data_IF_610218833809
#
_entry.id   IF_610218833809
#
_cell.length_a   1.000
_cell.length_b   1.000
_cell.length_c   1.000
_cell.angle_alpha   90.00
_cell.angle_beta   90.00
_cell.angle_gamma   90.00
#
_symmetry.space_group_name_H-M   'P 1'
#
loop_
_entity.id
_entity.type
_entity.pdbx_description
1 polymer ?
#
# COMPACT_ATOMS: atom_id res chain seq x y z
N UNK A 1 1.34 54.29 -43.12
CA UNK A 1 2.15 54.63 -41.61
C UNK A 1 0.92 53.90 -40.98
N UNK A 2 1.01 52.70 -40.05
CA UNK A 2 0.46 51.86 -38.68
C UNK A 2 0.15 53.27 -38.02
N UNK A 3 -0.95 53.34 -37.55
CA UNK A 3 -2.17 53.83 -36.00
C UNK A 3 -1.84 53.21 -34.74
N UNK A 4 -1.23 51.98 -35.35
CA UNK A 4 -0.94 51.03 -33.53
C UNK A 4 -0.21 50.60 -33.80
N UNK A 5 0.31 50.00 -32.53
CA UNK A 5 1.47 49.18 -32.18
C UNK A 5 1.06 47.52 -32.37
N UNK A 6 2.56 47.44 -33.49
CA UNK A 6 2.16 46.03 -33.66
C UNK A 6 1.77 44.81 -32.83
N UNK A 7 1.80 44.02 -31.76
CA UNK A 7 1.76 43.27 -31.30
C UNK A 7 0.26 43.18 -30.26
N UNK A 8 -0.02 44.45 -29.98
CA UNK A 8 -0.83 44.66 -29.03
C UNK A 8 -2.37 45.86 -29.71
N UNK A 9 -1.67 46.43 -30.90
CA UNK A 9 -2.48 47.20 -31.78
C UNK A 9 -3.24 48.42 -30.67
N UNK A 10 -2.08 49.16 -29.86
CA UNK A 10 -2.39 50.24 -29.15
C UNK A 10 -2.29 51.38 -29.95
N UNK A 11 -3.23 52.28 -30.00
CA UNK A 11 -3.34 53.56 -30.87
C UNK A 11 -2.07 54.85 -30.65
N UNK A 12 -1.25 54.80 -31.39
CA UNK A 12 -0.74 55.87 -31.35
C UNK A 12 -1.36 57.53 -31.45
N UNK A 13 -0.39 58.61 -30.72
CA UNK A 13 -1.43 59.85 -30.93
C UNK A 13 -0.53 60.41 -31.82
N UNK A 14 -1.54 60.84 -32.93
CA UNK A 14 -1.39 61.44 -34.44
C UNK A 14 -0.30 62.64 -34.50
N UNK A 15 0.40 63.04 -35.04
CA UNK A 15 1.29 63.98 -35.05
C UNK A 15 0.51 65.80 -34.84
N UNK A 16 1.22 66.44 -34.88
CA UNK A 16 0.90 67.90 -34.85
C UNK A 16 0.06 68.40 -33.08
N UNK A 17 0.39 67.41 -32.47
CA UNK A 17 0.51 68.21 -31.21
C UNK A 17 1.92 68.56 -30.22
N UNK A 18 2.68 69.43 -30.69
CA UNK A 18 3.37 70.02 -29.54
C UNK A 18 4.46 68.84 -29.90
N UNK A 19 4.69 67.78 -30.63
CA UNK A 19 5.79 67.15 -30.66
C UNK A 19 5.76 65.96 -29.36
N UNK A 20 4.61 65.95 -28.94
CA UNK A 20 4.40 64.94 -27.65
C UNK A 20 4.46 63.63 -28.17
N UNK A 21 3.62 63.64 -29.38
CA UNK A 21 3.60 62.14 -30.07
C UNK A 21 4.71 61.26 -30.14
N UNK A 22 5.54 62.15 -30.07
CA UNK A 22 7.01 61.22 -30.47
C UNK A 22 7.49 60.55 -29.25
N UNK A 23 7.38 61.08 -27.72
CA UNK A 23 8.12 60.63 -26.67
C UNK A 23 7.25 59.56 -26.26
N UNK A 24 5.84 59.86 -26.32
CA UNK A 24 4.67 58.74 -26.17
C UNK A 24 4.50 57.79 -27.15
N UNK A 25 4.75 58.31 -28.33
CA UNK A 25 4.59 56.70 -29.43
C UNK A 25 5.89 55.95 -29.20
N UNK A 26 6.91 56.35 -28.55
CA UNK A 26 7.70 55.38 -28.39
C UNK A 26 7.71 54.64 -27.00
N UNK A 27 7.60 55.24 -26.08
CA UNK A 27 6.70 54.54 -24.77
C UNK A 27 5.44 53.64 -24.97
N UNK A 28 4.85 53.75 -25.86
CA UNK A 28 3.79 52.56 -26.17
C UNK A 28 4.57 51.85 -27.41
N UNK A 29 5.45 52.03 -28.03
CA UNK A 29 6.39 50.62 -28.70
C UNK A 29 7.00 50.08 -27.51
N UNK A 30 7.77 50.14 -26.79
CA UNK A 30 8.50 49.75 -25.66
C UNK A 30 7.84 48.69 -24.78
N UNK A 31 6.23 49.63 -24.41
CA UNK A 31 5.19 48.69 -23.67
C UNK A 31 4.59 47.61 -24.26
N UNK A 32 4.29 47.52 -25.70
CA UNK A 32 4.34 46.68 -26.60
C UNK A 32 5.07 46.11 -26.34
N UNK A 33 6.33 45.90 -26.67
CA UNK A 33 7.27 44.89 -26.82
C UNK A 33 7.26 44.34 -25.41
N UNK A 34 7.15 44.63 -24.33
CA UNK A 34 7.77 43.84 -23.07
C UNK A 34 5.83 43.56 -22.17
N UNK A 35 5.58 44.06 -22.66
CA UNK A 35 4.09 43.53 -21.91
C UNK A 35 4.05 42.25 -22.58
N UNK A 36 3.17 41.11 -21.31
CA UNK A 36 2.71 40.03 -22.52
C UNK A 36 4.18 39.09 -23.14
N UNK A 37 5.77 39.68 -22.44
CA UNK A 37 6.16 39.48 -23.44
C UNK A 37 6.67 37.89 -23.60
N UNK A 38 7.08 38.25 -25.14
CA UNK A 38 6.88 36.29 -26.26
C UNK A 38 8.47 36.83 -26.89
N UNK A 39 9.42 35.59 -26.42
CA UNK A 39 10.93 36.04 -27.28
C UNK A 39 10.95 34.42 -28.25
N UNK A 40 10.86 35.41 -29.21
CA UNK A 40 11.08 33.89 -30.72
C UNK A 40 12.03 33.44 -30.02
N UNK A 41 13.67 34.03 -29.75
CA UNK A 41 14.50 32.89 -29.63
C UNK A 41 15.69 33.92 -29.04
N UNK A 42 16.92 33.31 -28.87
CA UNK A 42 18.29 34.01 -28.13
C UNK A 42 19.36 33.85 -29.54
N UNK A 43 19.52 35.03 -30.19
CA UNK A 43 20.38 34.86 -30.74
C UNK A 43 21.91 36.47 -30.99
N UNK A 44 22.61 35.91 -31.47
CA UNK A 44 24.10 37.07 -31.75
C UNK A 44 23.56 37.75 -32.87
N UNK A 45 23.05 37.56 -34.00
CA UNK A 45 22.89 38.38 -35.25
C UNK A 45 21.49 38.54 -35.78
N UNK A 46 21.22 39.92 -36.07
CA UNK A 46 19.93 39.61 -36.42
C UNK A 46 19.17 39.16 -37.56
N UNK A 47 18.37 38.24 -37.55
CA UNK A 47 17.69 36.99 -38.90
C UNK A 47 17.76 37.74 -40.22
N UNK A 48 17.78 37.53 -41.05
CA UNK A 48 18.15 37.27 -42.72
C UNK A 48 16.62 38.16 -43.34
N UNK A 49 15.51 37.76 -42.68
CA UNK A 49 14.17 38.21 -43.12
C UNK A 49 13.42 38.80 -41.64
N UNK A 50 13.75 40.03 -40.92
CA UNK A 50 13.14 39.88 -39.75
C UNK A 50 11.64 40.56 -40.48
N UNK A 51 10.57 39.37 -39.64
CA UNK A 51 9.39 39.94 -38.97
C UNK A 51 9.18 41.31 -38.10
N UNK A 52 8.42 42.43 -38.48
CA UNK A 52 7.56 43.32 -37.54
C UNK A 52 6.89 42.47 -36.39
N UNK A 53 7.20 42.71 -34.91
CA UNK A 53 6.68 42.86 -33.49
C UNK A 53 7.71 40.95 -33.18
N UNK A 54 8.68 40.36 -33.72
CA UNK A 54 9.53 39.58 -33.43
C UNK A 54 10.42 40.09 -32.41
N UNK A 55 10.47 39.47 -31.47
CA UNK A 55 11.41 39.92 -30.05
C UNK A 55 12.80 39.09 -30.16
N UNK A 56 13.98 39.32 -30.12
CA UNK A 56 15.26 38.21 -29.79
C UNK A 56 16.18 38.84 -28.50
N UNK A 57 16.55 37.90 -28.09
CA UNK A 57 17.59 38.73 -26.39
C UNK A 57 18.69 37.58 -27.49
N UNK A 58 19.96 38.81 -26.91
CA UNK A 58 21.11 38.50 -27.71
C UNK A 58 22.16 38.48 -26.60
N UNK A 59 21.87 37.61 -26.18
CA UNK A 59 22.81 36.75 -24.63
C UNK A 59 24.11 36.55 -24.88
N UNK A 60 24.74 36.58 -25.92
CA UNK A 60 25.90 36.18 -26.27
C UNK A 60 26.73 38.14 -26.91
N UNK A 61 27.77 38.02 -27.32
CA UNK A 61 28.43 39.26 -28.04
C UNK A 61 27.74 39.45 -29.76
N UNK A 62 26.87 40.22 -29.29
CA UNK A 62 26.17 40.86 -30.71
C UNK A 62 27.07 41.11 -32.01
N UNK A 63 26.17 40.75 -33.57
CA UNK A 63 26.89 41.24 -34.57
C UNK A 63 26.28 42.21 -35.30
N UNK A 64 26.39 42.52 -36.46
CA UNK A 64 25.35 43.48 -37.44
C UNK A 64 24.67 44.89 -36.83
N UNK A 65 23.36 44.65 -36.89
CA UNK A 65 22.52 45.51 -36.19
C UNK A 65 22.67 45.27 -34.62
N UNK A 66 23.37 44.02 -34.31
CA UNK A 66 22.89 43.83 -32.88
C UNK A 66 24.41 43.83 -32.28
N UNK A 67 24.94 44.45 -32.65
CA UNK A 67 26.64 44.87 -32.22
C UNK A 67 27.18 45.60 -30.93
N UNK A 68 27.43 45.49 -29.93
CA UNK A 68 27.74 46.07 -28.99
C UNK A 68 26.02 46.32 -28.14
N UNK A 69 25.09 45.16 -28.51
CA UNK A 69 23.59 45.60 -27.63
C UNK A 69 23.24 44.23 -26.62
N UNK A 70 24.65 43.44 -26.37
CA UNK A 70 24.81 42.23 -25.60
C UNK A 70 23.84 42.67 -24.23
N UNK A 71 23.08 41.46 -24.16
CA UNK A 71 22.17 41.56 -22.76
C UNK A 71 21.10 42.46 -23.26
N UNK A 72 20.50 42.72 -24.38
CA UNK A 72 19.56 43.54 -24.43
C UNK A 72 18.50 42.76 -25.44
N UNK A 73 17.04 43.05 -25.21
CA UNK A 73 15.98 42.50 -26.30
C UNK A 73 16.07 43.04 -27.58
N UNK A 74 16.11 42.65 -28.71
CA UNK A 74 16.21 43.60 -30.00
C UNK A 74 14.28 42.90 -30.46
N UNK A 75 13.69 44.09 -30.53
CA UNK A 75 12.36 43.83 -30.71
C UNK A 75 12.13 44.87 -32.45
N UNK A 76 11.50 44.30 -33.09
CA UNK A 76 11.29 44.74 -34.80
C UNK A 76 9.94 45.55 -34.72
N UNK A 77 10.39 46.46 -34.76
CA UNK A 77 9.27 47.69 -34.83
C UNK A 77 9.62 48.87 -35.65
N UNK A 78 8.94 48.99 -36.46
CA UNK A 78 8.61 50.29 -37.74
C UNK A 78 9.56 50.44 -38.45
N UNK A 79 10.55 48.89 -39.03
CA UNK A 79 10.89 48.48 -39.97
C UNK A 79 12.64 48.79 -39.21
N UNK A 80 12.99 49.04 -37.95
CA UNK A 80 13.78 49.26 -37.30
C UNK A 80 14.42 48.19 -36.11
N UNK A 81 15.27 48.57 -35.22
CA UNK A 81 15.30 47.58 -34.09
C UNK A 81 15.25 48.09 -32.95
N UNK A 82 14.67 48.31 -31.97
CA UNK A 82 14.29 48.64 -30.73
C UNK A 82 15.15 47.63 -29.76
N UNK A 83 15.93 48.68 -29.14
CA UNK A 83 16.90 47.42 -28.05
C UNK A 83 16.40 47.85 -26.75
N UNK A 84 16.10 47.27 -25.89
CA UNK A 84 15.21 47.01 -24.63
C UNK A 84 16.04 46.07 -23.65
N UNK A 85 16.68 46.91 -22.38
CA UNK A 85 17.23 46.14 -20.89
C UNK A 85 16.21 45.70 -20.25
N UNK A 86 16.10 43.81 -20.56
CA UNK A 86 15.45 43.53 -19.40
C UNK A 86 16.05 44.06 -17.92
N UNK A 87 15.12 43.62 -17.12
CA UNK A 87 15.04 44.07 -15.61
C UNK A 87 14.77 42.91 -14.94
N UNK A 88 15.35 42.52 -13.88
CA UNK A 88 15.69 41.12 -12.62
C UNK A 88 13.74 41.04 -12.49
N UNK A 89 13.25 40.24 -12.48
CA UNK A 89 12.53 39.33 -12.23
C UNK A 89 11.34 39.30 -13.89
N UNK A 90 11.71 40.06 -15.05
CA UNK A 90 10.76 39.88 -15.89
C UNK A 90 10.64 38.62 -16.63
N UNK A 91 9.51 38.29 -16.85
CA UNK A 91 8.66 37.31 -17.37
C UNK A 91 8.71 37.17 -18.67
N UNK A 92 9.32 35.93 -19.11
CA UNK A 92 8.98 35.77 -20.86
C UNK A 92 8.70 34.68 -21.14
N UNK A 93 8.06 33.83 -22.27
CA UNK A 93 7.73 32.57 -23.09
C UNK A 93 9.06 33.02 -24.17
N UNK A 94 9.76 32.00 -24.20
CA UNK A 94 10.22 31.68 -25.51
C UNK A 94 9.62 30.75 -26.51
N UNK A 95 9.82 31.27 -27.40
CA UNK A 95 8.42 30.09 -28.48
C UNK A 95 9.04 29.35 -28.79
N UNK A 96 11.02 29.62 -28.97
CA UNK A 96 11.62 27.73 -29.72
C UNK A 96 11.30 27.46 -29.06
N UNK A 97 11.93 27.12 -27.51
CA UNK A 97 11.95 25.85 -26.51
C UNK A 97 10.54 25.88 -25.55
N UNK A 98 9.86 26.56 -25.96
CA UNK A 98 8.24 26.51 -24.88
C UNK A 98 8.32 26.60 -23.94
N UNK A 99 9.78 27.14 -23.24
CA UNK A 99 9.90 27.36 -21.90
C UNK A 99 9.34 29.29 -21.32
N UNK A 100 9.27 28.68 -20.25
CA UNK A 100 8.68 30.14 -19.48
C UNK A 100 9.72 30.32 -18.41
N UNK A 101 10.57 31.58 -18.91
CA UNK A 101 11.78 31.54 -18.05
C UNK A 101 11.38 33.01 -17.42
N UNK A 102 12.41 33.22 -16.22
CA UNK A 102 12.60 34.63 -15.44
C UNK A 102 14.00 35.23 -15.58
N UNK A 103 14.45 36.79 -15.69
CA UNK A 103 15.29 37.22 -16.07
C UNK A 103 16.16 37.03 -14.55
N UNK A 104 16.98 36.90 -14.49
CA UNK A 104 17.82 37.13 -12.80
C UNK A 104 18.40 38.25 -13.09
N UNK A 105 18.70 39.21 -13.93
CA UNK A 105 19.26 40.30 -14.11
C UNK A 105 20.53 40.13 -14.53
N UNK A 106 21.30 39.25 -14.96
CA UNK A 106 22.12 38.75 -16.13
C UNK A 106 21.64 37.66 -17.04
N UNK A 107 20.73 36.77 -16.87
CA UNK A 107 20.67 35.45 -17.73
C UNK A 107 19.17 35.26 -17.65
N UNK A 108 18.78 35.22 -18.69
CA UNK A 108 17.07 33.82 -18.88
C UNK A 108 17.26 32.96 -18.33
N UNK A 109 16.34 32.77 -17.12
CA UNK A 109 16.57 31.02 -16.76
C UNK A 109 15.17 30.46 -16.46
N UNK A 110 15.32 29.13 -16.57
CA UNK A 110 13.96 28.47 -16.26
C UNK A 110 13.99 28.57 -14.44
N UNK A 111 12.33 29.34 -13.83
CA UNK A 111 12.63 29.34 -12.13
C UNK A 111 12.87 27.88 -11.95
N UNK A 112 14.03 27.90 -10.84
CA UNK A 112 13.88 26.93 -9.77
C UNK A 112 13.13 26.39 -9.23
N UNK A 113 12.41 25.42 -8.88
CA UNK A 113 11.64 24.59 -7.90
C UNK A 113 12.30 25.44 -6.01
N UNK A 114 11.72 25.43 -5.56
CA UNK A 114 12.28 26.33 -3.86
C UNK A 114 13.06 25.43 -3.66
N UNK A 115 14.14 25.73 -2.29
CA UNK A 115 15.32 24.69 -2.23
C UNK A 115 14.25 23.73 -0.99
N UNK A 116 13.24 24.76 -0.65
CA UNK A 116 12.25 23.53 0.69
C UNK A 116 10.97 23.33 -0.04
N UNK A 117 10.58 22.46 -0.81
CA UNK A 117 9.29 21.77 -1.84
C UNK A 117 8.24 21.21 -0.62
N UNK A 118 7.08 22.14 -0.32
CA UNK A 118 5.89 21.76 0.41
C UNK A 118 5.08 21.54 -0.41
N UNK A 119 4.41 20.46 -0.56
CA UNK A 119 3.36 19.98 -1.30
C UNK A 119 2.50 19.16 -0.53
N UNK A 120 1.36 19.61 -0.69
CA UNK A 120 -0.27 19.31 -0.52
C UNK A 120 -0.49 18.21 -0.69
N UNK A 121 -0.79 17.71 -2.09
CA UNK A 121 -0.21 16.68 -2.44
C UNK A 121 0.46 16.19 -3.78
N UNK A 122 1.23 15.18 -3.93
CA UNK A 122 2.27 14.67 -5.59
C UNK A 122 1.43 13.31 -6.22
N UNK A 123 1.43 13.76 -7.35
CA UNK A 123 0.94 12.55 -8.38
C UNK A 123 1.80 12.15 -9.14
N UNK A 124 2.37 10.92 -9.34
CA UNK A 124 2.98 10.68 -10.76
C UNK A 124 1.91 10.03 -11.32
N UNK A 125 1.51 10.40 -12.46
CA UNK A 125 0.80 9.92 -13.37
C UNK A 125 -0.82 9.42 -13.30
N UNK A 126 -1.22 10.03 -12.14
CA UNK A 126 -2.51 10.22 -11.89
C UNK A 126 -2.82 11.20 -10.62
N UNK A 127 -3.83 11.61 -10.06
CA UNK A 127 -4.81 12.55 -9.24
C UNK A 127 -4.63 12.04 -7.79
N UNK A 128 -3.70 12.73 -7.04
CA UNK A 128 -4.16 12.48 -5.93
C UNK A 128 -5.04 13.07 -5.32
N UNK A 129 -6.00 12.74 -4.26
CA UNK A 129 -6.68 13.21 -3.21
C UNK A 129 -6.82 13.39 -2.30
N UNK A 130 -7.26 13.82 -0.58
CA UNK A 130 -7.41 14.09 0.40
C UNK A 130 -6.82 13.00 1.01
N UNK A 131 -6.90 12.57 0.90
CA UNK A 131 -6.34 10.77 1.79
C UNK A 131 -5.45 10.65 1.59
N UNK A 132 -5.34 10.07 -0.43
CA UNK A 132 -4.33 9.40 -0.85
C UNK A 132 -3.39 11.00 -1.64
N UNK A 133 -2.92 11.65 -0.12
CA UNK A 133 -1.84 12.92 -0.91
C UNK A 133 -0.54 12.45 -1.71
N UNK A 134 -0.32 11.54 -1.20
CA UNK A 134 0.88 11.06 -2.32
C UNK A 134 0.18 9.93 -3.28
N UNK A 135 0.27 9.39 -4.56
CA UNK A 135 -0.27 8.99 -5.40
C UNK A 135 0.96 8.39 -6.66
N UNK A 136 1.10 6.90 -7.06
CA UNK A 136 2.21 6.64 -7.57
C UNK A 136 0.96 5.75 -8.34
N UNK A 137 0.44 6.22 -10.07
CA UNK A 137 0.39 5.33 -10.89
C UNK A 137 1.33 4.62 -11.78
N UNK A 138 1.66 3.94 -11.46
CA UNK A 138 2.76 3.38 -12.59
C UNK A 138 3.48 1.92 -12.13
N UNK A 139 3.25 0.88 -13.32
CA UNK A 139 3.79 -0.36 -12.93
C UNK A 139 5.04 -0.75 -11.90
N UNK A 140 5.71 0.44 -11.39
CA UNK A 140 6.84 0.13 -10.44
C UNK A 140 6.83 1.55 -9.65
N UNK A 141 7.37 1.33 -8.65
CA UNK A 141 7.92 2.42 -7.24
C UNK A 141 9.39 1.69 -7.09
N UNK A 142 10.79 2.40 -7.36
CA UNK A 142 11.55 2.69 -6.37
C UNK A 142 11.91 3.25 -5.29
N UNK A 143 12.44 2.70 -4.55
CA UNK A 143 12.66 3.15 -2.80
C UNK A 143 14.22 3.27 -2.54
N UNK A 144 14.85 3.68 -3.30
CA UNK A 144 16.25 3.33 -3.34
C UNK A 144 17.59 4.09 -2.46
N UNK A 145 18.09 3.59 -1.92
CA UNK A 145 19.39 4.04 -0.86
C UNK A 145 20.55 5.17 -1.60
N UNK A 146 20.89 5.94 -0.52
CA UNK A 146 22.38 7.47 -1.21
C UNK A 146 23.63 6.55 -0.69
N UNK A 147 23.92 4.87 -0.96
CA UNK A 147 24.88 4.46 -0.74
C UNK A 147 25.31 4.00 0.76
N UNK A 148 23.93 3.62 1.79
CA UNK A 148 23.97 3.34 2.77
C UNK A 148 22.42 2.59 3.03
N UNK A 149 21.50 2.53 4.42
CA UNK A 149 20.06 2.21 4.36
C UNK A 149 19.05 3.38 4.00
N UNK A 150 18.37 2.40 3.72
CA UNK A 150 16.81 3.17 2.94
C UNK A 150 15.94 2.61 4.35
N UNK A 151 15.02 3.48 5.14
CA UNK A 151 14.23 3.11 5.56
C UNK A 151 12.67 4.05 5.53
N UNK A 152 11.86 3.53 6.02
CA UNK A 152 10.35 3.69 5.89
C UNK A 152 9.55 3.51 7.17
N UNK A 153 9.31 5.12 7.97
CA UNK A 153 8.90 5.05 9.18
C UNK A 153 7.42 5.42 9.19
N UNK A 154 6.90 4.49 9.59
CA UNK A 154 5.08 4.69 9.44
C UNK A 154 4.41 5.08 11.16
N UNK A 155 3.87 6.03 11.62
CA UNK A 155 3.56 6.26 12.46
C UNK A 155 1.99 6.05 12.74
N UNK A 156 1.63 5.61 14.03
CA UNK A 156 0.16 6.06 14.38
C UNK A 156 0.19 6.71 15.94
N UNK A 157 -0.98 7.19 15.67
CA UNK A 157 -0.62 7.91 17.33
C UNK A 157 -0.97 7.09 18.27
N UNK A 158 -1.54 6.29 18.43
CA UNK A 158 -2.01 5.47 19.69
C UNK A 158 -1.91 4.35 19.28
N UNK A 159 -2.48 3.39 20.70
CA UNK A 159 -2.10 1.59 20.79
C UNK A 159 -3.50 1.81 19.53
N UNK A 160 -4.67 1.66 19.91
CA UNK A 160 -5.85 1.62 18.62
C UNK A 160 -5.81 1.76 17.21
N UNK A 161 -4.83 2.65 17.08
CA UNK A 161 -5.08 3.33 15.70
C UNK A 161 -3.94 2.37 14.64
N UNK A 162 -3.52 2.68 13.81
CA UNK A 162 -3.09 1.97 12.42
C UNK A 162 -1.78 2.59 11.57
N UNK A 163 -0.86 1.13 11.55
CA UNK A 163 0.04 1.89 10.83
C UNK A 163 0.56 0.83 9.94
N UNK A 164 -0.05 0.75 8.27
CA UNK A 164 -0.18 -0.51 8.25
C UNK A 164 0.26 -0.24 6.26
N UNK A 165 1.02 -1.36 5.90
CA UNK A 165 0.17 -1.45 4.28
C UNK A 165 -0.33 -2.47 4.21
N UNK A 166 -1.43 -2.21 2.96
CA UNK A 166 -2.38 -2.53 2.45
C UNK A 166 -2.00 -3.08 0.86
N UNK A 167 -2.53 -4.03 1.11
CA UNK A 167 -2.66 -4.56 -0.54
C UNK A 167 -3.68 -5.27 -1.06
N UNK A 168 -4.16 -4.69 -2.27
CA UNK A 168 -5.32 -4.40 -2.88
C UNK A 168 -5.61 -5.15 -4.32
N UNK A 169 -6.91 -5.77 -4.85
CA UNK A 169 -7.06 -6.23 -6.14
C UNK A 169 -8.43 -5.54 -6.35
N UNK A 170 -8.38 -4.60 -7.51
CA UNK A 170 -9.57 -4.02 -7.88
C UNK A 170 -9.70 -3.18 -6.84
N UNK A 171 -9.44 -2.16 -6.01
CA UNK A 171 -9.82 -1.47 -5.15
C UNK A 171 -10.59 -2.37 -3.94
N UNK A 172 -10.23 -3.35 -3.66
CA UNK A 172 -10.40 -4.37 -2.55
C UNK A 172 -9.46 -4.84 -2.03
N UNK A 173 -9.50 -4.46 -0.82
CA UNK A 173 -8.55 -4.63 0.48
C UNK A 173 -8.20 -6.42 0.81
N UNK A 174 -7.23 -6.92 0.29
CA UNK A 174 -7.16 -8.03 0.63
C UNK A 174 -6.26 -9.03 1.83
N UNK A 175 -5.17 -7.98 1.61
CA UNK A 175 -4.35 -8.02 2.99
C UNK A 175 -3.74 -7.22 3.92
N UNK A 176 -3.56 -6.80 4.97
CA UNK A 176 -2.71 -5.76 5.65
C UNK A 176 -1.64 -6.21 6.64
N UNK A 177 -0.47 -5.83 6.16
CA UNK A 177 0.77 -6.11 7.82
C UNK A 177 1.02 -4.78 8.09
N UNK A 178 1.28 -4.96 9.61
CA UNK A 178 1.84 -3.74 10.79
C UNK A 178 1.11 -3.92 11.60
N UNK A 179 1.24 -2.25 12.26
CA UNK A 179 0.31 -2.13 13.81
C UNK A 179 -0.84 -1.83 13.39
N UNK A 180 -1.79 -2.96 13.44
CA UNK A 180 -3.20 -2.43 13.18
C UNK A 180 -3.93 -2.54 14.32
N UNK A 181 -4.57 -2.03 14.70
CA UNK A 181 -5.55 -1.70 15.93
C UNK A 181 -4.48 -2.40 17.47
N UNK A 182 -3.59 -1.92 17.22
CA UNK A 182 -2.63 -2.89 18.58
C UNK A 182 -1.28 -2.46 18.42
N UNK A 183 0.00 -2.46 19.37
CA UNK A 183 0.93 -2.37 19.07
C UNK A 183 1.61 -3.66 18.65
N UNK A 184 1.90 -4.31 18.63
CA UNK A 184 2.36 -5.64 18.05
C UNK A 184 2.29 -5.67 16.53
N UNK A 185 3.15 -6.28 15.97
CA UNK A 185 3.31 -6.36 14.79
C UNK A 185 1.97 -7.71 14.09
N UNK A 186 0.77 -7.55 13.16
CA UNK A 186 0.14 -8.25 13.03
C UNK A 186 0.16 -8.53 11.03
N UNK A 187 0.02 -9.56 10.51
CA UNK A 187 -0.37 -9.32 9.57
C UNK A 187 -2.09 -10.43 9.14
N UNK A 188 -3.00 -9.64 8.69
CA UNK A 188 -4.29 -9.72 8.54
C UNK A 188 -4.79 -9.96 6.74
N UNK A 189 -5.71 -10.85 6.86
CA UNK A 189 -5.84 -11.40 5.53
C UNK A 189 -7.99 -11.60 5.89
N UNK A 190 -8.18 -10.70 4.22
CA UNK A 190 -9.76 -10.48 4.55
C UNK A 190 -10.19 -11.95 3.56
N UNK A 191 -10.98 -12.72 4.08
CA UNK A 191 -11.87 -13.90 3.34
C UNK A 191 -13.20 -13.17 3.26
N UNK A 192 -13.39 -13.58 1.81
CA UNK A 192 -15.18 -13.22 1.39
C UNK A 192 -16.36 -13.67 2.15
N UNK A 193 -16.19 -14.78 3.00
CA UNK A 193 -17.14 -15.57 4.13
C UNK A 193 -16.74 -14.99 5.23
N UNK A 194 -15.21 -14.44 5.81
CA UNK A 194 -14.79 -14.66 6.86
C UNK A 194 -14.75 -13.12 7.34
N UNK A 195 -14.64 -12.10 6.58
CA UNK A 195 -14.30 -11.05 6.49
C UNK A 195 -12.61 -10.72 7.10
N UNK A 196 -11.97 -9.96 8.20
CA UNK A 196 -10.81 -10.02 8.37
C UNK A 196 -10.88 -10.79 9.65
N UNK A 197 -9.16 -11.28 9.51
CA UNK A 197 -8.92 -12.19 10.73
C UNK A 197 -7.43 -11.92 10.59
N UNK A 198 -6.68 -12.13 11.53
CA UNK A 198 -5.05 -11.75 11.77
C UNK A 198 -4.58 -13.23 12.03
N UNK A 199 -3.72 -13.52 10.73
CA UNK A 199 -3.53 -14.74 10.40
C UNK A 199 -2.24 -14.94 10.99
N UNK A 200 -1.31 -14.00 11.60
CA UNK A 200 -0.43 -13.96 12.20
C UNK A 200 -0.29 -12.99 12.93
N UNK A 201 0.50 -12.92 14.34
CA UNK A 201 1.01 -11.85 15.35
C UNK A 201 2.04 -12.18 15.98
N UNK A 202 3.08 -11.08 16.06
CA UNK A 202 3.70 -11.23 16.80
C UNK A 202 4.22 -11.00 18.49
N UNK A 203 4.55 -11.36 19.51
CA UNK A 203 4.40 -10.62 20.57
C UNK A 203 5.31 -9.66 20.31
N UNK A 204 5.68 -9.08 21.43
CA UNK A 204 6.78 -7.90 21.76
C UNK A 204 8.08 -9.04 22.47
N UNK A 205 7.52 -10.28 22.35
CA UNK A 205 9.25 -11.14 23.23
C UNK A 205 9.85 -11.66 22.23
N UNK A 206 8.94 -11.65 20.89
CA UNK A 206 8.96 -12.06 19.41
C UNK A 206 8.68 -13.45 19.16
N UNK A 207 7.69 -13.90 19.94
CA UNK A 207 6.54 -15.08 19.30
C UNK A 207 5.84 -14.93 18.41
N UNK A 208 5.87 -16.05 17.22
CA UNK A 208 5.07 -16.15 16.56
C UNK A 208 4.01 -16.74 16.66
N UNK A 209 2.61 -15.93 16.85
CA UNK A 209 1.08 -16.23 17.39
C UNK A 209 0.34 -17.03 15.88
N UNK A 210 0.13 -18.05 15.82
CA UNK A 210 -1.23 -18.51 14.24
C UNK A 210 -2.85 -18.50 14.86
N UNK A 211 -3.07 -17.95 15.36
CA UNK A 211 -4.71 -17.73 16.31
C UNK A 211 -5.69 -18.68 15.39
N UNK A 212 -5.04 -18.51 14.08
CA UNK A 212 -5.96 -19.15 13.07
C UNK A 212 -5.62 -20.27 12.35
N UNK A 213 -4.52 -20.74 12.84
CA UNK A 213 -4.07 -22.74 12.78
C UNK A 213 -4.97 -23.70 13.89
N UNK A 214 -5.60 -24.50 12.56
CA UNK A 214 -6.30 -25.31 13.23
C UNK A 214 -5.99 -26.09 14.58
N UNK A 215 -6.39 -26.04 15.87
CA UNK A 215 -5.86 -26.78 17.00
C UNK A 215 -6.95 -26.90 17.79
N UNK A 216 -6.75 -28.22 18.44
CA UNK A 216 -7.83 -28.38 19.53
C UNK A 216 -7.19 -29.42 20.63
N UNK A 217 -7.68 -29.44 21.82
CA UNK A 217 -7.51 -30.08 23.30
C UNK A 217 -9.03 -30.67 23.51
N UNK A 218 -9.68 -31.40 22.92
CA UNK A 218 -11.20 -32.11 23.28
C UNK A 218 -10.57 -33.21 24.06
N UNK A 219 -11.65 -33.24 25.27
CA UNK A 219 -12.07 -34.03 26.18
C UNK A 219 -13.56 -33.97 26.11
N UNK A 220 -13.96 -34.97 26.92
CA UNK A 220 -15.50 -35.42 27.43
C UNK A 220 -15.48 -34.99 28.70
N UNK A 221 -16.73 -34.38 29.59
CA UNK A 221 -16.49 -33.61 30.71
C UNK A 221 -16.10 -34.85 31.93
N UNK A 222 -15.94 -35.02 33.08
CA UNK A 222 -14.80 -35.69 33.69
C UNK A 222 -16.12 -36.70 34.11
N UNK A 223 -15.68 -38.01 33.83
CA UNK A 223 -16.73 -38.95 34.07
C UNK A 223 -15.87 -40.02 33.91
N UNK A 224 -16.48 -40.88 34.91
CA UNK A 224 -15.41 -42.15 34.61
C UNK A 224 -16.64 -43.38 34.74
N UNK A 225 -16.78 -44.16 33.43
CA UNK A 225 -17.79 -45.11 33.03
C UNK A 225 -16.86 -46.10 31.67
N UNK A 226 -18.15 -47.24 31.82
CA UNK A 226 -17.11 -48.31 30.61
C UNK A 226 -18.39 -48.42 29.53
N UNK A 227 -17.56 -47.84 28.45
CA UNK A 227 -18.69 -47.65 27.05
C UNK A 227 -18.73 -49.19 26.56
N UNK A 228 -19.59 -49.31 26.07
CA UNK A 228 -19.56 -50.59 25.16
C UNK A 228 -19.07 -50.63 24.14
N UNK A 229 -17.94 -51.99 24.18
CA UNK A 229 -17.92 -52.23 22.75
C UNK A 229 -18.03 -51.61 21.82
N UNK A 230 -17.66 -51.22 20.86
CA UNK A 230 -17.87 -50.63 19.38
C UNK A 230 -18.48 -49.16 19.16
N UNK A 231 -18.50 -48.71 20.16
CA UNK A 231 -19.77 -47.68 20.77
C UNK A 231 -18.84 -46.61 20.47
N UNK A 232 -19.16 -45.52 20.82
CA UNK A 232 -18.39 -43.92 20.39
C UNK A 232 -18.60 -42.81 21.36
N UNK A 233 -17.36 -42.48 22.10
CA UNK A 233 -17.66 -41.11 22.60
C UNK A 233 -17.24 -40.34 22.21
N UNK A 234 -17.85 -39.27 22.56
CA UNK A 234 -16.98 -37.80 21.42
C UNK A 234 -16.87 -36.56 22.46
N UNK A 235 -16.76 -35.18 22.29
CA UNK A 235 -16.23 -34.43 23.39
C UNK A 235 -17.22 -33.39 23.67
N UNK A 236 -17.34 -32.58 24.78
CA UNK A 236 -18.37 -31.60 24.70
C UNK A 236 -17.42 -30.29 25.76
N UNK A 237 -16.07 -30.47 25.57
CA UNK A 237 -15.23 -29.48 26.06
C UNK A 237 -14.16 -29.35 25.28
N UNK A 238 -13.94 -28.67 25.02
CA UNK A 238 -12.93 -27.81 24.20
C UNK A 238 -11.49 -27.23 25.35
N UNK A 239 -10.57 -27.73 25.72
CA UNK A 239 -9.57 -26.84 26.86
C UNK A 239 -8.93 -26.21 26.11
N UNK A 240 -8.77 -26.56 24.77
CA UNK A 240 -7.66 -25.51 23.80
C UNK A 240 -8.27 -25.37 22.60
N UNK A 241 -8.77 -24.56 21.72
CA UNK A 241 -9.20 -24.51 19.96
C UNK A 241 -8.81 -23.31 19.32
N UNK A 242 -8.00 -22.84 18.56
CA UNK A 242 -8.03 -21.99 17.63
C UNK A 242 -8.12 -22.65 16.03
N UNK A 243 -8.43 -21.71 15.37
CA UNK A 243 -8.58 -22.00 13.83
C UNK A 243 -9.44 -22.88 13.45
N UNK A 244 -10.99 -22.24 14.08
CA UNK A 244 -12.00 -22.18 13.73
C UNK A 244 -12.78 -24.07 14.44
N UNK A 245 -11.67 -24.74 15.00
CA UNK A 245 -11.78 -26.06 15.45
C UNK A 245 -12.71 -26.14 16.22
N UNK A 246 -13.90 -26.98 16.69
CA UNK A 246 -15.17 -26.66 16.75
C UNK A 246 -16.16 -27.90 17.39
N UNK A 247 -16.93 -28.46 18.40
CA UNK A 247 -17.63 -29.20 18.58
C UNK A 247 -19.53 -28.95 18.19
N UNK A 248 -19.37 -29.81 16.98
CA UNK A 248 -20.37 -30.96 15.74
C UNK A 248 -21.84 -30.28 16.87
N UNK A 249 -22.26 -31.81 16.34
CA UNK A 249 -23.31 -32.37 16.19
C UNK A 249 -22.80 -33.80 17.65
N UNK A 250 -24.05 -33.67 18.18
CA UNK A 250 -24.23 -35.27 19.23
C UNK A 250 -24.09 -36.23 18.39
N UNK A 251 -23.61 -37.21 19.86
CA UNK A 251 -23.36 -38.89 19.24
C UNK A 251 -24.80 -38.94 19.20
N UNK A 252 -24.85 -40.52 19.09
CA UNK A 252 -26.33 -41.35 19.27
C UNK A 252 -26.14 -42.08 20.81
N UNK A 253 -24.66 -42.30 20.94
CA UNK A 253 -23.80 -42.80 22.33
C UNK A 253 -24.95 -41.84 23.46
N UNK A 254 -24.88 -41.05 23.23
CA UNK A 254 -25.42 -39.69 24.42
C UNK A 254 -24.33 -39.11 24.98
N UNK A 255 -23.17 -39.67 24.89
CA UNK A 255 -21.66 -39.50 25.16
C UNK A 255 -20.91 -38.27 24.26
N UNK A 256 -21.26 -36.95 24.59
CA UNK A 256 -20.60 -36.31 23.72
C UNK A 256 -20.95 -35.59 22.20
N UNK A 257 -19.74 -34.90 21.52
CA UNK A 257 -20.27 -34.50 20.44
C UNK A 257 -18.80 -34.58 19.65
N UNK A 258 -19.06 -34.50 18.02
CA UNK A 258 -18.43 -34.57 16.84
C UNK A 258 -17.33 -33.75 17.14
N UNK A 259 -15.93 -33.35 17.08
CA UNK A 259 -15.30 -32.37 16.86
C UNK A 259 -14.93 -32.23 15.29
N UNK A 260 -15.36 -31.18 14.92
CA UNK A 260 -15.54 -30.73 13.35
C UNK A 260 -13.95 -30.34 13.41
N UNK A 261 -13.54 -30.57 12.14
CA UNK A 261 -12.22 -30.06 11.47
C UNK A 261 -12.51 -28.99 10.61
N UNK A 262 -12.14 -27.94 10.29
CA UNK A 262 -12.43 -26.81 9.59
C UNK A 262 -11.36 -26.72 8.42
N UNK A 263 -10.32 -27.15 8.45
CA UNK A 263 -9.79 -26.69 7.21
C UNK A 263 -8.90 -28.09 6.51
N UNK A 264 -9.07 -28.16 5.87
CA UNK A 264 -7.92 -29.54 4.95
C UNK A 264 -6.38 -29.70 5.26
N UNK A 265 -5.73 -30.60 5.74
CA UNK A 265 -4.47 -30.64 5.41
C UNK A 265 -3.74 -32.33 6.59
N UNK A 266 -2.80 -32.11 6.97
CA UNK A 266 -2.42 -33.01 7.49
C UNK A 266 -2.57 -32.64 9.41
N UNK A 267 -2.86 -33.20 10.04
CA UNK A 267 -2.79 -33.41 11.31
C UNK A 267 -2.19 -34.10 11.89
N UNK A 268 -1.68 -33.46 13.30
CA UNK A 268 -0.88 -34.43 14.49
C UNK A 268 -2.03 -34.51 15.06
N UNK A 269 -2.15 -35.95 15.10
CA UNK A 269 -3.41 -36.73 16.10
C UNK A 269 -2.26 -36.89 17.27
N UNK A 270 -2.91 -36.18 19.04
CA UNK A 270 -1.98 -37.17 20.06
C UNK A 270 -3.68 -37.60 20.84
N UNK A 271 -3.92 -38.99 21.18
CA UNK A 271 -4.85 -39.63 21.58
C UNK A 271 -3.65 -39.73 23.20
N UNK A 272 -4.57 -39.76 24.09
CA UNK A 272 -4.64 -39.95 25.71
C UNK A 272 -5.48 -40.97 26.25
N UNK A 273 -5.65 -41.82 27.07
CA UNK A 273 -6.25 -42.62 27.30
C UNK A 273 -5.87 -42.81 28.60
N UNK A 274 -7.26 -43.44 29.60
CA UNK A 274 -6.62 -43.22 30.81
C UNK A 274 -7.48 -44.31 31.64
N UNK A 275 -7.59 -45.46 31.66
CA UNK A 275 -8.16 -47.06 32.03
C UNK A 275 -8.09 -47.37 33.38
N UNK A 276 -8.72 -47.54 34.11
CA UNK A 276 -8.90 -48.06 35.69
C UNK A 276 -8.67 -49.71 35.70
N UNK A 277 -9.39 -50.20 35.03
CA UNK A 277 -9.51 -51.95 35.65
C UNK A 277 -9.19 -53.13 34.40
N UNK A 278 -9.07 -52.74 33.52
CA UNK A 278 -8.45 -53.86 32.32
C UNK A 278 -7.25 -53.05 30.87
N UNK A 279 -7.13 -53.88 30.53
CA UNK A 279 -6.30 -53.90 28.93
C UNK A 279 -7.62 -52.59 28.02
N UNK A 280 -7.21 -51.77 27.03
CA UNK A 280 -7.90 -51.32 26.54
C UNK A 280 -7.49 -50.73 25.15
N UNK A 281 -8.42 -50.93 23.93
CA UNK A 281 -8.49 -50.44 22.65
C UNK A 281 -9.33 -49.38 22.26
N UNK A 282 -8.41 -47.98 21.66
CA UNK A 282 -9.01 -46.70 21.68
C UNK A 282 -9.04 -46.49 20.48
N UNK A 283 -9.90 -46.20 19.42
CA UNK A 283 -9.33 -45.75 18.22
C UNK A 283 -10.27 -43.87 18.06
N UNK A 284 -9.10 -43.08 17.26
CA UNK A 284 -9.39 -41.85 16.71
C UNK A 284 -10.40 -42.36 15.32
N UNK A 285 -11.72 -42.37 15.02
CA UNK A 285 -12.24 -42.34 14.48
C UNK A 285 -12.97 -41.56 14.02
N UNK A 286 -12.56 -40.97 12.04
CA UNK A 286 -13.07 -40.25 11.71
C UNK A 286 -14.50 -40.68 11.11
N UNK A 287 -15.42 -39.38 10.71
CA UNK A 287 -16.51 -39.21 9.89
C UNK A 287 -17.44 -40.51 11.18
N UNK A 288 -17.44 -41.62 12.06
CA UNK A 288 -17.64 -42.75 12.49
C UNK A 288 -17.06 -44.03 11.66
N UNK A 289 -16.70 -43.76 10.86
CA UNK A 289 -16.31 -45.23 9.46
C UNK A 289 -14.97 -45.49 9.23
N UNK A 290 -14.22 -44.76 9.89
CA UNK A 290 -12.57 -44.59 9.19
C UNK A 290 -12.10 -44.65 10.61
N UNK A 291 -11.31 -45.50 11.71
CA UNK A 291 -10.46 -46.08 12.74
C UNK A 291 -8.97 -45.38 11.88
N UNK A 292 -8.32 -43.63 12.21
CA UNK A 292 -7.62 -43.23 11.41
C UNK A 292 -6.19 -43.19 12.43
N UNK A 293 -6.65 -43.26 14.18
CA UNK A 293 -5.05 -43.52 14.52
C UNK A 293 -5.57 -44.81 15.44
N UNK A 294 -4.71 -45.88 16.25
CA UNK A 294 -5.36 -46.50 17.17
C UNK A 294 -4.38 -46.66 18.74
N UNK A 295 -5.06 -46.44 19.79
CA UNK A 295 -4.17 -46.98 20.87
C UNK A 295 -4.61 -48.27 21.31
N UNK A 296 -3.45 -48.95 21.91
CA UNK A 296 -4.11 -49.89 22.96
C UNK A 296 -3.35 -50.19 24.17
N UNK A 297 -3.39 -50.47 25.36
CA UNK A 297 -2.71 -50.23 26.54
C UNK A 297 -3.43 -50.97 27.59
N UNK A 298 -2.54 -51.48 28.49
CA UNK A 298 -3.08 -51.79 29.86
C UNK A 298 -3.58 -51.10 30.78
N UNK A 299 -4.48 -51.40 32.11
CA UNK A 299 -4.75 -49.98 32.91
C UNK A 299 -3.78 -49.24 33.52
N UNK A 300 -3.94 -48.04 33.73
CA UNK A 300 -3.28 -46.60 33.73
C UNK A 300 -3.46 -45.72 32.68
N UNK A 301 -2.29 -44.69 32.43
CA UNK A 301 -2.36 -43.65 31.53
C UNK A 301 -1.50 -44.30 30.68
N UNK A 302 -1.83 -43.85 29.63
CA UNK A 302 -1.07 -44.00 27.87
C UNK A 302 -1.81 -43.28 26.91
N UNK A 303 -0.77 -42.98 25.83
CA UNK A 303 -1.06 -42.47 24.76
C UNK A 303 -0.08 -42.66 23.39
N UNK A 304 -0.78 -42.57 22.28
CA UNK A 304 -0.51 -42.71 20.90
C UNK A 304 -0.39 -41.33 20.10
N UNK A 305 0.57 -41.17 19.11
CA UNK A 305 0.51 -40.12 18.48
C UNK A 305 0.56 -40.49 16.86
N UNK A 306 -0.66 -39.86 15.91
CA UNK A 306 -0.47 -40.34 14.81
C UNK A 306 -0.54 -38.94 13.65
N UNK A 307 -0.35 -39.15 12.31
CA UNK A 307 -0.34 -38.11 11.19
C UNK A 307 -1.21 -38.68 10.09
N UNK A 308 -2.44 -38.11 10.17
CA UNK A 308 -3.79 -37.98 9.40
C UNK A 308 -3.51 -36.72 8.73
N UNK A 309 -4.24 -37.20 7.17
CA UNK A 309 -4.86 -36.00 6.48
C UNK A 309 -6.36 -35.87 6.69
N UNK A 310 -6.62 -34.62 7.22
CA UNK A 310 -8.03 -34.56 7.18
C UNK A 310 -8.70 -33.69 6.18
N UNK A 311 -10.14 -33.42 5.49
CA UNK A 311 -10.35 -32.95 4.96
C UNK A 311 -11.48 -31.69 5.85
N UNK A 312 -11.55 -30.50 5.58
CA UNK A 312 -12.21 -29.38 5.77
C UNK A 312 -13.59 -30.16 5.86
N UNK A 313 -14.47 -30.42 7.28
CA UNK A 313 -15.80 -30.85 7.11
C UNK A 313 -15.89 -32.38 7.95
N UNK A 314 -14.60 -32.95 8.25
CA UNK A 314 -14.31 -34.03 8.66
C UNK A 314 -14.56 -34.16 9.99
N UNK A 315 -15.52 -35.04 10.61
CA UNK A 315 -15.16 -35.07 12.21
C UNK A 315 -14.71 -36.26 13.20
N UNK A 316 -14.15 -36.11 14.13
CA UNK A 316 -13.43 -37.21 14.59
C UNK A 316 -14.43 -36.96 16.07
N UNK A 317 -13.88 -38.47 16.30
CA UNK A 317 -14.81 -39.30 17.35
C UNK A 317 -13.60 -40.12 17.87
N UNK A 318 -13.74 -40.82 19.27
CA UNK A 318 -13.58 -41.94 19.84
C UNK A 318 -14.31 -43.02 20.08
N UNK A 319 -13.70 -44.20 19.35
CA UNK A 319 -14.33 -45.50 18.90
C UNK A 319 -13.60 -46.41 20.19
N UNK A 320 -14.36 -47.20 21.26
CA UNK A 320 -13.93 -48.41 21.84
C UNK A 320 -13.92 -49.69 21.30
N UNK A 321 -13.06 -50.44 21.40
CA UNK A 321 -13.19 -51.86 20.83
C UNK A 321 -12.81 -52.22 21.77
N UNK A 322 -12.69 -52.57 23.01
CA UNK A 322 -13.56 -53.40 23.95
C UNK A 322 -13.99 -52.55 25.15
N UNK A 323 -14.88 -53.33 26.42
CA UNK A 323 -15.14 -52.55 27.25
C UNK A 323 -14.34 -52.56 28.43
N UNK A 324 -13.74 -51.24 28.30
CA UNK A 324 -12.71 -51.02 29.63
C UNK A 324 -13.44 -49.85 30.93
N UNK A 325 -13.20 -49.58 32.03
CA UNK A 325 -13.52 -48.60 32.47
C UNK A 325 -12.72 -47.34 32.01
N UNK A 326 -12.63 -46.33 31.35
CA UNK A 326 -12.23 -44.97 31.27
C UNK A 326 -12.48 -43.86 32.59
N UNK A 327 -11.56 -43.11 32.43
CA UNK A 327 -11.88 -41.82 33.02
C UNK A 327 -11.26 -40.93 31.99
N UNK A 328 -12.56 -39.72 32.47
CA UNK A 328 -12.52 -38.67 30.92
C UNK A 328 -12.42 -37.58 30.89
N UNK A 329 -11.73 -36.44 30.50
CA UNK A 329 -11.83 -35.27 31.24
C UNK A 329 -10.46 -34.62 30.93
N UNK A 330 -9.83 -33.38 31.44
CA UNK A 330 -8.38 -32.80 31.04
C UNK A 330 -7.81 -33.45 31.49
N UNK A 331 -6.45 -33.73 30.88
CA UNK A 331 -5.22 -34.67 30.96
C UNK A 331 -5.42 -36.84 31.10
N UNK A 332 -6.78 -36.71 31.29
CA UNK A 332 -7.22 -37.93 31.12
C UNK A 332 -7.67 -38.28 29.58
N UNK A 333 -8.28 -39.13 29.54
CA UNK A 333 -9.20 -39.62 27.90
C UNK A 333 -9.42 -38.22 27.16
N UNK A 334 -8.70 -38.01 26.51
CA UNK A 334 -8.09 -36.80 25.90
C UNK A 334 -7.86 -37.09 23.97
N UNK A 335 -8.50 -36.05 23.15
CA UNK A 335 -7.70 -35.98 22.17
C UNK A 335 -7.32 -34.90 21.49
N UNK A 336 -5.84 -34.02 21.39
CA UNK A 336 -4.99 -32.99 20.74
C UNK A 336 -5.06 -33.33 19.37
N UNK A 337 -5.18 -32.22 18.60
CA UNK A 337 -5.57 -32.13 17.00
C UNK A 337 -4.97 -30.88 16.60
N UNK A 338 -3.74 -30.91 15.82
CA UNK A 338 -3.11 -29.66 15.34
C UNK A 338 -2.96 -29.78 14.03
N UNK A 339 -3.46 -29.08 12.91
CA UNK A 339 -2.60 -28.57 11.82
C UNK A 339 -1.45 -28.68 11.26
N UNK A 340 -0.83 -29.47 10.49
CA UNK A 340 1.17 -28.82 10.02
C UNK A 340 1.33 -27.87 9.26
#
# INVERSE_FOLDING_TARGET
MADTTTRLDLPYILPAQAQKHVTHNEALQRLDAVVQLAIDSERSDPPESPVEGEIHWIGGPGVGAFAGRDGMLAARQDGVWTFIAPQAGWQAAFRDSGSFMIFDGSEWRVPALPDELHADRLGISGTPDAYNRLLVQSPGSLFNHAGGSHRMSINKAATGETASLIFQSNWQARTEMGLAGEDRFSFKMYGDATGWRQAIAISPEGYVHHDQRPLARAALSSATFTPAAGSFTGFDTLHLAGGDMALGTTLSSGYGRRLVVPASGYYLLALTATADDAAHTLHVSRNGTADIASHSGSAGTSSTTALAFLDGGDTLTLRHANAAQYQFGYGRTELCVYLL
#
